data_IF_481386421604
#
_entry.id   IF_481386421604
#
_cell.length_a   1.000
_cell.length_b   1.000
_cell.length_c   1.000
_cell.angle_alpha   90.00
_cell.angle_beta   90.00
_cell.angle_gamma   90.00
#
_symmetry.space_group_name_H-M   'P 1'
#
loop_
_entity.id
_entity.type
_entity.pdbx_description
1 polymer ?
#
# COMPACT_ATOMS: atom_id res chain seq x y z
N UNK A 1 -19.62 -28.89 -4.99
CA UNK A 1 -20.41 -28.38 -5.58
C UNK A 1 -19.90 -28.63 -7.22
N UNK A 2 -20.53 -28.92 -8.54
CA UNK A 2 -20.08 -28.68 -9.43
C UNK A 2 -20.23 -27.57 -10.67
N UNK A 3 -19.72 -26.88 -11.18
CA UNK A 3 -19.72 -25.99 -11.73
C UNK A 3 -20.88 -25.52 -12.43
N UNK A 4 -21.76 -26.62 -12.89
CA UNK A 4 -22.74 -26.25 -13.56
C UNK A 4 -23.96 -25.78 -12.69
N UNK A 5 -23.94 -26.27 -11.55
CA UNK A 5 -24.72 -25.65 -10.41
C UNK A 5 -24.38 -24.33 -10.28
N UNK A 6 -23.11 -24.08 -9.41
CA UNK A 6 -22.62 -22.40 -9.02
C UNK A 6 -23.20 -21.00 -10.33
N UNK A 7 -23.26 -21.56 -11.82
CA UNK A 7 -23.76 -21.28 -12.88
C UNK A 7 -25.27 -21.15 -13.10
N UNK A 8 -26.03 -22.38 -12.93
CA UNK A 8 -27.13 -22.17 -12.79
C UNK A 8 -28.27 -21.02 -11.06
N UNK A 9 -27.24 -21.25 -10.57
CA UNK A 9 -27.45 -20.29 -9.34
C UNK A 9 -26.89 -19.08 -9.57
N UNK A 10 -26.04 -18.52 -10.83
CA UNK A 10 -25.45 -17.28 -10.54
C UNK A 10 -24.52 -16.70 -10.03
N UNK A 11 -23.65 -17.88 -9.35
CA UNK A 11 -22.77 -17.57 -8.14
C UNK A 11 -21.29 -16.33 -9.05
N UNK A 12 -21.19 -16.44 -10.04
CA UNK A 12 -20.00 -16.12 -10.32
C UNK A 12 -20.56 -14.53 -10.82
N UNK A 13 -22.06 -14.19 -11.30
CA UNK A 13 -22.59 -12.55 -11.08
C UNK A 13 -22.71 -12.44 -9.94
N UNK A 14 -23.08 -12.82 -8.90
CA UNK A 14 -22.89 -12.36 -7.77
C UNK A 14 -21.89 -11.95 -6.98
N UNK A 15 -20.41 -12.85 -7.01
CA UNK A 15 -19.50 -12.57 -7.37
C UNK A 15 -18.82 -10.96 -7.33
N UNK A 16 -18.82 -10.76 -8.99
CA UNK A 16 -18.61 -9.76 -9.16
C UNK A 16 -19.48 -8.23 -8.81
N UNK A 17 -20.99 -8.31 -8.66
CA UNK A 17 -21.13 -7.17 -7.89
C UNK A 17 -20.81 -7.32 -6.35
N UNK A 18 -20.41 -8.30 -5.78
CA UNK A 18 -20.04 -8.25 -4.53
C UNK A 18 -18.21 -7.11 -4.70
N UNK A 19 -17.64 -7.28 -5.73
CA UNK A 19 -16.47 -7.11 -5.91
C UNK A 19 -16.81 -5.58 -6.31
N UNK A 20 -17.77 -4.73 -6.87
CA UNK A 20 -17.95 -3.50 -6.80
C UNK A 20 -18.05 -2.97 -5.82
N UNK A 21 -18.52 -3.32 -5.02
CA UNK A 21 -18.33 -2.82 -2.95
C UNK A 21 -17.30 -2.37 -2.29
N UNK A 22 -16.28 -3.80 -3.09
CA UNK A 22 -14.81 -3.48 -2.26
C UNK A 22 -14.11 -2.32 -2.12
N UNK A 23 -13.57 -2.27 -1.17
CA UNK A 23 -12.84 -0.75 -1.28
C UNK A 23 -11.36 -0.59 -1.27
N UNK A 24 -10.74 -2.39 -1.72
CA UNK A 24 -9.89 -2.40 -2.12
C UNK A 24 -9.72 -3.60 -3.27
N UNK A 25 -8.23 -3.27 -4.06
CA UNK A 25 -7.97 -4.57 -4.38
C UNK A 25 -7.68 -5.57 -4.33
N UNK A 26 -7.09 -5.61 -3.12
CA UNK A 26 -7.21 -7.22 -2.25
C UNK A 26 -8.68 -7.80 -1.68
N UNK A 27 -9.43 -7.13 -1.25
CA UNK A 27 -10.88 -7.24 -1.43
C UNK A 27 -11.25 -8.13 -2.42
N UNK A 28 -11.44 -7.66 -3.56
CA UNK A 28 -11.61 -8.19 -5.06
C UNK A 28 -10.76 -9.38 -5.29
N UNK A 29 -9.64 -9.38 -5.17
CA UNK A 29 -9.03 -10.53 -4.97
C UNK A 29 -9.85 -11.90 -4.32
N UNK A 30 -9.92 -11.72 -3.10
CA UNK A 30 -10.15 -12.38 -2.39
C UNK A 30 -11.59 -13.15 -2.71
N UNK A 31 -12.86 -12.12 -2.73
CA UNK A 31 -14.19 -12.43 -3.43
C UNK A 31 -13.08 -13.63 -4.81
N UNK A 32 -12.62 -12.63 -6.26
CA UNK A 32 -12.06 -14.06 -6.96
C UNK A 32 -12.04 -15.13 -6.38
N UNK A 33 -11.38 -15.13 -5.82
CA UNK A 33 -10.52 -16.64 -4.83
C UNK A 33 -12.08 -17.80 -4.25
N UNK A 34 -12.78 -16.46 -3.72
CA UNK A 34 -14.21 -17.32 -2.97
C UNK A 34 -14.60 -18.28 -3.30
N UNK A 35 -14.74 -19.91 -3.24
CA UNK A 35 -15.49 -20.50 -3.42
C UNK A 35 -16.32 -21.23 -1.85
N UNK A 36 -17.77 -21.69 -2.14
CA UNK A 36 -18.24 -22.37 -0.96
C UNK A 36 -17.95 -23.40 -0.71
N UNK A 37 -17.77 -23.38 1.20
CA UNK A 37 -17.39 -23.94 2.17
C UNK A 37 -17.99 -25.53 2.44
N UNK A 38 -17.99 -26.57 2.89
CA UNK A 38 -18.28 -27.65 3.04
C UNK A 38 -17.99 -27.78 4.59
N UNK A 39 -17.24 -27.13 5.25
CA UNK A 39 -16.30 -26.93 6.33
C UNK A 39 -17.38 -26.19 7.26
N UNK A 40 -18.26 -26.50 8.45
CA UNK A 40 -19.25 -25.31 9.31
C UNK A 40 -18.40 -24.80 10.19
N UNK A 41 -17.46 -25.37 10.47
CA UNK A 41 -15.87 -24.08 10.94
C UNK A 41 -15.53 -23.01 10.05
N UNK A 42 -15.41 -23.01 9.31
CA UNK A 42 -15.28 -21.85 8.04
C UNK A 42 -16.53 -21.28 7.99
N UNK A 43 -17.39 -21.48 7.41
CA UNK A 43 -18.66 -21.28 7.17
C UNK A 43 -18.97 -20.12 8.55
N UNK A 44 -19.12 -20.60 9.66
CA UNK A 44 -19.83 -19.75 11.24
C UNK A 44 -18.48 -18.77 11.42
N UNK A 45 -17.08 -19.01 11.06
CA UNK A 45 -16.04 -17.93 11.05
C UNK A 45 -16.34 -16.83 9.85
N UNK A 46 -16.64 -17.61 8.56
CA UNK A 46 -16.85 -16.14 7.83
C UNK A 46 -18.17 -15.25 8.25
N UNK A 47 -19.35 -15.94 8.18
CA UNK A 47 -20.63 -15.54 8.70
C UNK A 47 -20.37 -14.25 10.18
N UNK A 48 -19.49 -14.67 11.01
CA UNK A 48 -19.07 -13.89 11.96
C UNK A 48 -18.17 -12.66 11.45
N UNK A 49 -17.51 -12.93 10.87
CA UNK A 49 -16.41 -11.96 10.40
C UNK A 49 -17.23 -11.18 9.70
N UNK A 50 -18.28 -11.68 8.73
CA UNK A 50 -19.15 -10.34 8.18
C UNK A 50 -20.17 -10.06 9.04
N UNK A 51 -21.09 -10.42 9.87
CA UNK A 51 -21.74 -9.99 11.42
C UNK A 51 -20.92 -8.68 11.72
N UNK A 52 -19.22 -9.11 12.25
CA UNK A 52 -18.88 -8.38 12.82
C UNK A 52 -18.84 -6.81 11.95
N UNK A 53 -18.37 -6.57 10.44
CA UNK A 53 -17.80 -6.29 9.81
C UNK A 53 -19.18 -5.00 9.19
N UNK A 54 -20.41 -6.04 9.69
CA UNK A 54 -22.07 -5.04 9.28
C UNK A 54 -21.89 -4.08 10.39
N UNK A 55 -21.77 -5.37 12.12
CA UNK A 55 -21.62 -4.38 13.15
C UNK A 55 -21.14 -2.57 13.68
N UNK A 56 -19.79 -2.81 12.53
CA UNK A 56 -19.10 -2.14 12.37
C UNK A 56 -19.68 -0.73 11.89
N UNK A 57 -20.11 -0.90 10.35
CA UNK A 57 -21.07 0.31 9.43
C UNK A 57 -22.29 0.34 10.19
N UNK A 58 -22.94 -0.33 10.94
CA UNK A 58 -24.01 -0.24 11.35
C UNK A 58 -23.93 0.87 12.82
N UNK A 59 -22.72 0.89 12.96
CA UNK A 59 -22.25 1.77 14.27
C UNK A 59 -21.57 3.35 13.33
N UNK A 60 -21.90 3.47 12.09
CA UNK A 60 -21.42 4.02 11.50
C UNK A 60 -19.55 4.56 11.76
N UNK A 61 -18.89 3.59 11.73
CA UNK A 61 -17.50 3.83 11.39
C UNK A 61 -16.45 3.82 10.38
N UNK A 62 -15.93 4.31 9.99
CA UNK A 62 -15.28 4.67 8.94
C UNK A 62 -14.11 3.90 8.75
N UNK A 63 -13.95 2.52 8.61
CA UNK A 63 -12.74 2.02 8.08
C UNK A 63 -11.91 2.48 7.34
N UNK A 64 -10.36 2.79 7.87
CA UNK A 64 -9.28 3.28 7.09
C UNK A 64 -8.20 2.24 6.00
N UNK A 65 -9.21 1.81 5.16
CA UNK A 65 -8.91 0.84 3.76
C UNK A 65 -7.14 2.05 3.16
N UNK A 66 -7.77 3.33 3.21
CA UNK A 66 -6.54 3.96 2.58
C UNK A 66 -5.14 3.41 2.45
N UNK A 67 -4.71 3.75 1.58
CA UNK A 67 -3.11 2.87 0.91
C UNK A 67 -2.84 1.49 1.30
N UNK A 68 -3.89 1.14 2.04
CA UNK A 68 -4.00 -0.67 2.28
C UNK A 68 -3.88 -1.43 0.36
N UNK A 69 -2.93 -1.06 -0.35
CA UNK A 69 -2.72 -2.29 -1.60
C UNK A 69 -2.24 -3.39 -1.58
N UNK A 70 -2.13 -3.75 -3.22
CA UNK A 70 -1.55 -5.79 -3.33
C UNK A 70 -0.14 -5.03 -3.42
N UNK A 71 0.21 -5.47 -2.26
CA UNK A 71 2.35 -4.92 -2.26
C UNK A 71 3.38 -6.30 -2.82
N UNK A 72 2.16 -7.64 -3.01
CA UNK A 72 3.26 -8.39 -3.06
C UNK A 72 3.86 -8.75 -4.27
N UNK A 73 3.47 -8.08 -5.40
CA UNK A 73 4.67 -8.11 -6.43
C UNK A 73 5.68 -7.26 -5.97
N UNK A 74 5.60 -6.08 -4.84
CA UNK A 74 6.84 -5.08 -4.46
C UNK A 74 7.76 -5.98 -3.88
N UNK A 75 7.20 -7.11 -2.93
CA UNK A 75 7.86 -8.29 -1.99
C UNK A 75 8.59 -9.02 -2.81
N UNK A 76 7.89 -9.56 -4.03
CA UNK A 76 8.78 -10.70 -4.73
C UNK A 76 9.66 -10.36 -5.57
N UNK A 77 9.51 -8.68 -6.59
CA UNK A 77 10.70 -8.01 -6.51
C UNK A 77 11.88 -8.26 -5.85
N UNK A 78 11.66 -7.87 -4.86
CA UNK A 78 12.72 -7.33 -3.61
C UNK A 78 13.51 -8.85 -3.44
N UNK A 79 12.57 -9.46 -2.98
CA UNK A 79 12.58 -11.45 -2.94
C UNK A 79 14.12 -11.79 -3.78
N UNK A 80 13.37 -11.38 -5.33
CA UNK A 80 14.67 -11.82 -6.57
C UNK A 80 15.71 -10.44 -6.95
N UNK A 81 16.04 -10.14 -5.73
CA UNK A 81 16.98 -9.10 -5.49
C UNK A 81 17.32 -7.75 -6.13
N UNK A 82 16.18 -6.96 -6.86
CA UNK A 82 15.72 -6.08 -7.50
C UNK A 82 15.05 -5.09 -5.68
N UNK A 83 16.07 -3.58 -6.72
CA UNK A 83 15.70 -2.49 -5.71
C UNK A 83 14.43 -2.35 -6.19
N UNK A 84 13.65 -1.41 -5.29
CA UNK A 84 12.20 -0.52 -5.59
C UNK A 84 12.75 0.84 -6.29
N UNK A 85 12.08 1.25 -7.33
CA UNK A 85 12.16 2.61 -7.15
C UNK A 85 11.51 3.59 -6.64
N UNK A 86 11.96 4.50 -6.80
CA UNK A 86 11.18 5.61 -5.61
C UNK A 86 9.69 5.78 -5.66
N UNK A 87 8.61 5.44 -6.79
CA UNK A 87 7.03 5.58 -6.92
C UNK A 87 6.55 4.16 -5.85
N UNK A 88 7.91 2.83 -6.29
CA UNK A 88 7.39 1.76 -5.50
C UNK A 88 7.68 2.29 -4.36
N UNK A 89 8.75 2.39 -3.69
CA UNK A 89 8.72 3.10 -2.43
C UNK A 89 7.72 3.70 -1.45
N UNK A 90 7.26 4.51 -2.46
CA UNK A 90 5.99 5.95 -2.10
C UNK A 90 5.22 4.94 -1.70
N UNK A 91 4.71 3.54 -2.55
CA UNK A 91 3.66 2.70 -2.33
C UNK A 91 3.86 1.82 -1.32
N UNK A 92 5.10 1.42 -0.89
CA UNK A 92 5.25 0.72 0.16
C UNK A 92 5.09 1.40 1.72
N UNK A 93 5.65 2.99 1.33
CA UNK A 93 5.20 3.74 2.46
C UNK A 93 3.23 3.77 3.04
N UNK A 94 3.28 4.41 1.48
CA UNK A 94 0.96 4.38 2.03
C UNK A 94 1.09 2.83 2.37
N UNK A 95 1.27 1.54 1.77
CA UNK A 95 0.90 0.32 2.46
C UNK A 95 1.16 0.03 3.68
N UNK A 96 2.37 0.63 4.83
CA UNK A 96 2.68 0.67 5.79
C UNK A 96 2.32 1.60 6.81
N UNK A 97 1.57 2.83 6.16
CA UNK A 97 1.22 3.88 6.62
C UNK A 97 -0.31 3.80 6.79
N UNK A 98 -1.09 2.69 6.10
CA UNK A 98 -2.36 2.38 5.46
C UNK A 98 -2.26 0.95 6.98
N UNK A 99 -1.67 -0.09 6.91
CA UNK A 99 -1.61 -1.26 7.97
C UNK A 99 -1.47 -0.45 9.70
N UNK A 100 -0.93 0.75 9.82
CA UNK A 100 -0.84 1.30 11.12
C UNK A 100 -2.07 1.77 11.22
N UNK A 101 -2.67 2.76 10.61
CA UNK A 101 -4.07 2.91 10.79
C UNK A 101 -5.04 2.43 10.94
N UNK A 102 -4.93 1.30 10.42
CA UNK A 102 -6.31 0.30 10.75
C UNK A 102 -5.60 -0.66 12.08
N UNK A 103 -4.56 -1.04 12.48
CA UNK A 103 -3.94 -1.40 13.80
C UNK A 103 -4.63 -0.40 14.92
N UNK A 104 -4.36 0.70 14.59
CA UNK A 104 -4.95 2.20 15.32
C UNK A 104 -6.47 1.67 15.34
N UNK A 105 -6.90 1.56 14.30
CA UNK A 105 -8.63 1.85 14.27
C UNK A 105 -9.02 0.60 14.99
N UNK A 106 -8.69 -0.68 14.62
CA UNK A 106 -9.39 -1.64 15.63
C UNK A 106 -8.85 -1.75 16.96
N UNK A 107 -8.02 -1.01 17.47
CA UNK A 107 -7.79 -1.22 19.08
C UNK A 107 -8.39 -1.23 20.15
N UNK A 108 -9.72 -0.31 19.52
CA UNK A 108 -10.68 -0.51 20.51
C UNK A 108 -12.28 -0.75 20.12
N UNK A 109 -12.27 -1.53 19.18
CA UNK A 109 -13.24 -2.18 18.34
C UNK A 109 -13.59 -3.88 19.11
N UNK A 110 -12.53 -4.48 19.78
CA UNK A 110 -13.59 -5.42 20.36
C UNK A 110 -14.42 -5.56 20.65
N UNK A 111 -15.15 -4.74 21.34
CA UNK A 111 -16.45 -4.87 21.27
C UNK A 111 -17.52 -4.96 20.87
N UNK A 112 -17.32 -4.43 19.40
CA UNK A 112 -18.55 -4.78 18.16
C UNK A 112 -17.42 -5.92 16.92
N UNK A 113 -16.39 -6.01 17.40
CA UNK A 113 -15.74 -7.12 16.14
C UNK A 113 -14.83 -7.80 16.85
N UNK A 114 -14.93 -8.27 17.87
CA UNK A 114 -13.81 -9.09 18.29
C UNK A 114 -12.67 -9.85 17.15
N UNK A 115 -13.24 -10.83 16.69
CA UNK A 115 -12.50 -11.63 15.54
C UNK A 115 -11.82 -10.47 14.60
N UNK A 116 -12.26 -9.73 13.86
CA UNK A 116 -11.40 -8.93 13.22
C UNK A 116 -10.80 -8.14 13.83
N UNK A 117 -10.79 -7.68 15.39
CA UNK A 117 -9.79 -6.73 16.50
C UNK A 117 -8.74 -8.05 16.06
N UNK A 118 -8.73 -9.31 16.41
CA UNK A 118 -7.56 -10.16 16.41
C UNK A 118 -6.89 -10.07 15.53
N UNK A 119 -7.09 -10.16 14.22
CA UNK A 119 -6.34 -9.88 12.81
C UNK A 119 -5.48 -8.47 13.19
N UNK A 120 -6.17 -7.70 13.64
CA UNK A 120 -4.99 -6.45 14.08
C UNK A 120 -4.11 -6.61 14.82
N UNK A 121 -3.65 -7.61 15.45
CA UNK A 121 -2.58 -7.75 16.54
C UNK A 121 -1.47 -8.35 15.75
N UNK A 122 -1.83 -9.02 14.71
CA UNK A 122 -0.72 -9.66 13.74
C UNK A 122 -0.25 -8.36 12.94
N UNK A 123 -0.56 -7.08 12.68
CA UNK A 123 -0.14 -6.21 12.06
C UNK A 123 1.05 -6.11 12.82
N UNK A 124 2.51 -6.04 12.37
CA UNK A 124 3.75 -5.65 12.77
C UNK A 124 3.95 -3.90 12.28
N UNK A 125 4.15 -2.89 13.63
CA UNK A 125 4.59 -2.02 13.69
C UNK A 125 5.88 -1.83 13.09
N UNK A 126 5.86 -0.96 11.50
CA UNK A 126 7.15 -0.62 11.05
C UNK A 126 7.29 0.74 10.62
N UNK A 127 6.66 1.59 11.51
CA UNK A 127 6.61 2.76 11.29
C UNK A 127 8.64 3.49 11.44
N UNK A 128 9.37 2.58 11.47
CA UNK A 128 10.76 3.05 11.25
C UNK A 128 10.62 2.94 9.83
N UNK A 129 10.56 2.30 9.08
CA UNK A 129 10.71 1.71 7.78
C UNK A 129 9.87 2.91 7.15
N UNK A 130 8.56 3.34 7.51
CA UNK A 130 7.87 4.73 6.55
C UNK A 130 8.88 6.25 7.07
N UNK A 131 9.47 5.87 7.86
CA UNK A 131 9.83 7.16 8.29
C UNK A 131 10.94 7.25 7.69
N UNK A 132 12.21 6.01 7.52
CA UNK A 132 13.28 5.79 6.46
C UNK A 132 13.16 6.03 5.01
N UNK A 133 11.79 5.93 4.43
CA UNK A 133 11.29 5.77 3.17
C UNK A 133 11.05 7.67 3.05
N UNK A 134 10.29 8.05 3.97
CA UNK A 134 9.57 9.66 3.96
C UNK A 134 11.11 10.44 4.18
N UNK A 135 11.80 10.33 4.42
CA UNK A 135 13.33 11.15 4.92
C UNK A 135 13.85 10.82 3.27
N UNK A 136 14.44 9.62 2.76
CA UNK A 136 15.32 8.91 1.83
C UNK A 136 14.36 9.60 0.50
N UNK A 137 13.24 9.99 0.21
CA UNK A 137 12.15 10.22 -0.99
C UNK A 137 11.46 11.04 -1.15
N UNK A 138 11.45 12.25 -1.90
CA UNK A 138 10.84 13.04 -2.23
C UNK A 138 10.52 13.14 -3.77
N UNK A 139 9.23 13.40 -3.66
CA UNK A 139 8.75 14.17 -5.38
C UNK A 139 8.74 13.09 -6.59
N UNK A 140 9.07 11.77 -6.19
CA UNK A 140 9.09 11.11 -7.00
C UNK A 140 10.73 10.54 -7.15
N UNK A 141 11.48 10.83 -6.45
CA UNK A 141 12.96 10.72 -6.53
C UNK A 141 13.58 10.40 -5.55
N UNK A 142 14.93 10.08 -5.11
CA UNK A 142 15.42 10.26 -3.89
C UNK A 142 16.02 11.82 -3.69
N UNK A 143 15.64 12.00 -2.26
CA UNK A 143 16.06 13.01 -1.77
C UNK A 143 17.62 13.27 -1.73
N UNK A 144 18.02 14.50 -1.75
CA UNK A 144 19.58 15.03 -1.68
C UNK A 144 19.86 14.61 -0.72
N UNK A 145 18.79 14.55 0.58
CA UNK A 145 19.60 14.46 2.13
C UNK A 145 19.53 12.66 2.45
N UNK A 146 18.98 11.83 0.94
CA UNK A 146 19.01 10.71 1.80
C UNK A 146 20.26 9.68 2.12
N UNK A 147 21.33 10.50 2.01
CA UNK A 147 22.89 10.12 2.37
C UNK A 147 23.34 11.76 1.97
N UNK A 148 24.51 12.18 2.96
CA UNK A 148 25.39 12.90 3.40
C UNK A 148 26.70 12.67 1.93
N UNK A 149 26.99 11.76 1.60
CA UNK A 149 27.70 11.30 0.20
C UNK A 149 26.48 12.04 -0.99
N UNK A 150 25.53 11.66 -1.32
CA UNK A 150 24.64 12.06 -2.18
C UNK A 150 24.30 13.35 -2.33
N UNK A 151 24.35 14.40 -0.47
CA UNK A 151 24.06 15.47 -0.99
C UNK A 151 25.25 16.05 -1.25
N UNK A 152 26.81 15.64 -1.15
CA UNK A 152 27.99 16.20 -1.34
C UNK A 152 28.43 16.16 -3.04
N UNK A 153 27.98 14.87 -3.64
CA UNK A 153 27.69 14.74 -5.15
C UNK A 153 27.20 15.74 -5.85
N UNK A 154 25.58 15.84 -5.19
CA UNK A 154 24.82 16.46 -5.98
C UNK A 154 25.47 18.45 -6.18
N UNK A 155 25.66 19.05 -4.74
CA UNK A 155 26.61 19.97 -4.48
C UNK A 155 27.76 20.82 -5.77
N UNK A 156 28.55 19.27 -5.80
CA UNK A 156 29.37 19.47 -6.47
C UNK A 156 28.64 19.36 -8.05
N UNK A 157 27.68 18.91 -8.43
CA UNK A 157 27.21 19.02 -10.21
C UNK A 157 26.81 20.12 -10.06
N UNK A 158 25.97 20.99 -8.98
CA UNK A 158 25.61 22.11 -9.07
C UNK A 158 26.72 23.18 -9.39
N UNK A 159 27.68 22.91 -8.64
CA UNK A 159 28.85 24.26 -8.57
C UNK A 159 29.53 23.69 -9.34
N UNK A 160 29.51 22.96 -10.31
CA UNK A 160 30.38 22.53 -11.63
C UNK A 160 29.50 23.10 -12.84
N UNK A 161 28.15 22.64 -12.59
CA UNK A 161 27.39 23.59 -13.63
C UNK A 161 27.41 25.09 -13.84
N UNK A 162 27.37 25.67 -12.59
CA UNK A 162 27.46 26.91 -12.30
C UNK A 162 28.41 27.48 -13.23
N UNK A 163 29.73 26.98 -13.08
CA UNK A 163 30.98 27.71 -13.46
C UNK A 163 31.28 27.15 -15.25
N UNK A 164 30.08 26.74 -15.36
CA UNK A 164 29.96 26.07 -16.97
C UNK A 164 29.24 27.31 -17.49
N UNK A 165 27.93 27.20 -17.16
CA UNK A 165 27.26 28.56 -17.36
C UNK A 165 27.73 30.20 -17.18
N UNK A 166 28.51 30.56 -16.03
CA UNK A 166 29.53 31.48 -16.25
C UNK A 166 30.25 31.45 -17.27
N UNK A 167 30.99 30.30 -17.61
CA UNK A 167 32.16 30.52 -18.66
C UNK A 167 31.76 31.16 -19.75
N UNK A 168 30.25 29.97 -20.12
CA UNK A 168 29.51 30.29 -21.47
C UNK A 168 28.81 31.68 -21.58
N UNK A 169 28.69 32.40 -20.60
CA UNK A 169 28.10 34.13 -20.28
C UNK A 169 29.41 34.49 -21.08
N UNK A 170 30.33 34.35 -20.57
CA UNK A 170 31.70 35.42 -20.53
C UNK A 170 31.68 35.23 -21.98
N UNK A 171 31.76 33.82 -22.72
CA UNK A 171 32.02 33.67 -23.91
C UNK A 171 31.07 34.62 -25.28
N UNK A 172 29.92 34.54 -24.80
CA UNK A 172 28.49 34.96 -25.64
C UNK A 172 28.61 36.54 -25.20
N UNK A 173 28.91 37.09 -23.90
CA UNK A 173 29.29 38.99 -23.79
C UNK A 173 30.16 39.26 -24.52
N UNK A 174 31.01 38.30 -25.40
CA UNK A 174 32.68 38.79 -25.79
C UNK A 174 32.75 38.24 -27.26
N UNK A 175 31.96 38.07 -28.22
CA UNK A 175 31.81 37.49 -29.05
C UNK A 175 33.02 37.96 -30.42
N UNK A 176 33.66 39.01 -30.06
CA UNK A 176 34.97 39.13 -30.87
C UNK A 176 35.96 39.86 -30.31
N UNK A 177 36.95 38.75 -29.68
CA UNK A 177 38.64 38.59 -29.18
C UNK A 177 38.60 37.84 -30.02
#
# INVERSE_FOLDING_TARGET
MDNTTLEKLHYYELKEIVKGYCASGLGKSLIDKLEPSTNIKVVNRRLDETSEGRALLDASYHIPFDGIFNVNPLIEKMEKGAALDPEELSTMENFLRGCRKLKLFMKDKEGYAPTLSSYSLNITDLSYIEEEINISISGNRVDSNASKELKKIRRQIDVCEGQIKGRLEKFLKNPYK
#
